data_IF_749409463629
#
_entry.id   IF_749409463629
#
_cell.length_a   1.000
_cell.length_b   1.000
_cell.length_c   1.000
_cell.angle_alpha   90.00
_cell.angle_beta   90.00
_cell.angle_gamma   90.00
#
_symmetry.space_group_name_H-M   'P 1'
#
loop_
_entity.id
_entity.type
_entity.pdbx_description
1 polymer ?
#
# COMPACT_ATOMS: atom_id res chain seq x y z
N UNK A 1 -20.16 -35.24 -6.38
CA UNK A 1 -21.12 -34.10 -6.16
C UNK A 1 -20.56 -33.24 -6.89
N UNK A 2 -21.65 -33.08 -8.57
CA UNK A 2 -21.68 -32.38 -9.41
C UNK A 2 -22.54 -31.38 -9.27
N UNK A 3 -21.25 -29.82 -9.10
CA UNK A 3 -22.42 -28.60 -9.07
C UNK A 3 -22.53 -27.93 -10.32
N UNK A 4 -23.57 -27.55 -10.41
CA UNK A 4 -24.25 -26.80 -11.29
C UNK A 4 -23.84 -25.72 -12.28
N UNK A 5 -23.74 -25.96 -13.53
CA UNK A 5 -23.31 -24.95 -14.12
C UNK A 5 -24.65 -24.24 -14.27
N UNK A 6 -24.27 -22.59 -14.12
CA UNK A 6 -25.30 -21.39 -14.46
C UNK A 6 -25.29 -21.29 -16.19
N UNK A 7 -26.27 -22.08 -16.70
CA UNK A 7 -26.24 -21.90 -18.17
C UNK A 7 -26.25 -20.39 -18.66
N UNK A 8 -25.15 -19.57 -19.25
CA UNK A 8 -25.63 -18.70 -20.05
C UNK A 8 -26.55 -18.22 -20.84
N UNK A 9 -27.35 -17.21 -20.62
CA UNK A 9 -29.07 -17.20 -21.26
C UNK A 9 -28.44 -16.98 -22.78
N UNK A 10 -29.23 -17.56 -23.55
CA UNK A 10 -28.44 -18.42 -25.05
C UNK A 10 -29.62 -17.07 -25.80
N UNK A 11 -30.36 -16.09 -25.49
CA UNK A 11 -31.46 -15.17 -25.64
C UNK A 11 -30.80 -14.16 -26.23
N UNK A 12 -29.11 -13.57 -25.81
CA UNK A 12 -28.50 -12.54 -25.83
C UNK A 12 -27.93 -12.61 -27.27
N UNK A 13 -27.47 -14.03 -27.17
CA UNK A 13 -27.03 -14.45 -28.93
C UNK A 13 -27.71 -14.53 -29.82
N UNK A 14 -28.96 -14.72 -30.10
CA UNK A 14 -30.34 -14.75 -30.87
C UNK A 14 -30.55 -13.38 -31.56
N UNK A 15 -30.62 -12.44 -30.71
CA UNK A 15 -30.87 -10.94 -31.07
C UNK A 15 -30.05 -10.44 -31.77
N UNK A 16 -28.69 -11.20 -31.75
CA UNK A 16 -26.79 -10.43 -32.48
C UNK A 16 -27.05 -11.04 -34.11
N UNK A 17 -28.14 -12.27 -34.10
CA UNK A 17 -27.93 -12.96 -35.52
C UNK A 17 -29.15 -12.56 -36.18
N UNK A 18 -30.35 -11.50 -35.51
CA UNK A 18 -30.72 -11.30 -36.97
C UNK A 18 -30.72 -9.86 -37.50
N UNK A 19 -30.06 -8.89 -36.76
CA UNK A 19 -29.76 -7.87 -37.13
C UNK A 19 -28.18 -7.82 -38.50
N UNK A 20 -27.87 -9.58 -38.56
CA UNK A 20 -27.36 -9.48 -39.83
C UNK A 20 -27.90 -10.26 -41.13
N UNK A 21 -29.34 -10.23 -41.41
CA UNK A 21 -29.68 -10.57 -42.19
C UNK A 21 -29.88 -10.03 -43.59
N UNK A 22 -29.76 -8.40 -43.29
CA UNK A 22 -29.40 -7.64 -44.38
C UNK A 22 -28.23 -7.31 -45.06
N UNK A 23 -27.77 -8.48 -45.55
CA UNK A 23 -26.22 -8.21 -45.78
C UNK A 23 -26.53 -8.96 -46.88
N UNK A 24 -26.93 -8.84 -47.86
CA UNK A 24 -26.74 -9.68 -49.35
C UNK A 24 -25.32 -9.88 -50.09
N UNK A 25 -25.39 -11.22 -49.72
CA UNK A 25 -24.13 -12.44 -50.13
C UNK A 25 -25.15 -13.26 -51.40
N UNK A 26 -24.28 -12.95 -52.25
CA UNK A 26 -24.58 -13.90 -53.60
C UNK A 26 -23.76 -15.05 -53.18
N UNK A 27 -25.00 -16.45 -53.07
CA UNK A 27 -24.67 -17.65 -53.14
C UNK A 27 -22.91 -18.11 -53.71
N UNK A 28 -22.78 -18.01 -52.26
CA UNK A 28 -21.42 -19.20 -52.35
C UNK A 28 -20.99 -19.38 -51.46
N UNK A 29 -20.63 -20.99 -51.19
CA UNK A 29 -20.82 -22.03 -49.76
C UNK A 29 -20.17 -20.99 -48.81
N UNK A 30 -20.65 -20.47 -47.94
CA UNK A 30 -20.11 -19.90 -46.85
C UNK A 30 -19.30 -20.89 -45.75
N UNK A 31 -17.72 -21.16 -46.09
CA UNK A 31 -17.34 -22.31 -44.96
C UNK A 31 -17.51 -21.63 -43.55
N UNK A 32 -17.53 -22.34 -42.65
CA UNK A 32 -17.75 -22.19 -41.06
C UNK A 32 -16.44 -21.05 -40.72
N UNK A 33 -15.68 -21.42 -41.34
CA UNK A 33 -14.20 -20.69 -40.90
C UNK A 33 -14.24 -19.03 -41.60
N UNK A 34 -14.93 -19.01 -42.59
CA UNK A 34 -15.30 -17.58 -42.71
C UNK A 34 -16.29 -16.31 -42.08
N UNK A 35 -16.84 -17.47 -41.97
CA UNK A 35 -18.32 -16.57 -40.45
C UNK A 35 -17.29 -16.42 -39.43
N UNK A 36 -16.55 -17.53 -38.74
CA UNK A 36 -15.71 -17.21 -37.69
C UNK A 36 -14.29 -16.04 -38.06
N UNK A 37 -13.57 -15.87 -39.09
CA UNK A 37 -12.84 -14.80 -39.28
C UNK A 37 -13.63 -13.52 -39.81
N UNK A 38 -15.05 -13.34 -39.76
CA UNK A 38 -15.93 -12.01 -40.24
C UNK A 38 -15.97 -11.40 -38.06
N UNK A 39 -16.46 -12.28 -37.43
CA UNK A 39 -16.62 -11.88 -36.38
C UNK A 39 -15.41 -11.72 -35.53
N UNK A 40 -14.15 -12.40 -36.01
CA UNK A 40 -12.90 -11.90 -34.41
C UNK A 40 -12.65 -10.86 -35.45
N UNK A 41 -12.90 -10.57 -36.56
CA UNK A 41 -12.41 -8.78 -37.36
C UNK A 41 -13.14 -8.08 -36.86
N UNK A 42 -14.56 -7.94 -36.47
CA UNK A 42 -15.28 -7.00 -35.95
C UNK A 42 -14.98 -6.37 -34.34
N UNK A 43 -14.64 -7.86 -33.84
CA UNK A 43 -14.32 -8.15 -32.22
C UNK A 43 -12.73 -6.89 -32.13
N UNK A 44 -11.73 -7.45 -33.13
CA UNK A 44 -10.85 -6.60 -33.18
C UNK A 44 -10.92 -5.10 -33.47
N UNK A 45 -11.67 -5.02 -34.34
CA UNK A 45 -12.38 -3.78 -34.72
C UNK A 45 -12.95 -3.02 -33.61
N UNK A 46 -13.58 -3.42 -32.82
CA UNK A 46 -14.30 -3.29 -31.25
C UNK A 46 -13.20 -2.57 -30.13
N UNK A 47 -12.15 -3.49 -30.61
CA UNK A 47 -11.13 -3.85 -29.23
C UNK A 47 -10.69 -2.67 -29.30
N UNK A 48 -10.20 -1.89 -31.02
CA UNK A 48 -8.85 -0.72 -30.86
C UNK A 48 -10.20 0.24 -30.82
N UNK A 49 -11.43 0.28 -30.82
CA UNK A 49 -12.64 1.69 -30.29
C UNK A 49 -12.55 1.77 -28.85
N UNK A 50 -12.68 0.67 -27.95
CA UNK A 50 -12.34 1.27 -26.63
C UNK A 50 -11.17 1.56 -26.23
N UNK A 51 -11.10 2.28 -25.13
CA UNK A 51 -9.93 3.28 -24.62
C UNK A 51 -9.50 2.13 -23.42
N UNK A 52 -8.14 2.38 -23.65
CA UNK A 52 -7.08 1.67 -23.11
C UNK A 52 -7.74 1.02 -21.83
N UNK A 53 -8.43 1.93 -21.07
CA UNK A 53 -8.98 0.82 -19.46
C UNK A 53 -9.90 -0.22 -19.70
N UNK A 54 -10.63 -0.67 -20.50
CA UNK A 54 -11.33 -1.56 -20.88
C UNK A 54 -10.42 -2.70 -21.63
N UNK A 55 -9.26 -2.41 -22.24
CA UNK A 55 -8.37 -3.68 -22.75
C UNK A 55 -8.13 -4.44 -22.04
N UNK A 56 -7.49 -4.04 -20.67
CA UNK A 56 -7.02 -5.30 -19.60
C UNK A 56 -8.22 -6.04 -18.83
N UNK A 57 -9.41 -5.69 -18.94
CA UNK A 57 -10.45 -6.89 -18.51
C UNK A 57 -11.09 -7.73 -19.61
N UNK A 58 -10.85 -6.96 -21.08
CA UNK A 58 -10.77 -8.23 -21.83
C UNK A 58 -9.90 -9.51 -21.76
N UNK A 59 -8.50 -8.64 -21.95
CA UNK A 59 -7.55 -9.67 -22.50
C UNK A 59 -7.49 -10.77 -21.29
N UNK A 60 -7.89 -10.43 -19.85
CA UNK A 60 -7.90 -11.16 -18.52
C UNK A 60 -8.96 -12.35 -19.19
N UNK A 61 -10.07 -11.72 -19.67
CA UNK A 61 -11.13 -12.89 -19.63
C UNK A 61 -11.09 -13.76 -21.04
N UNK A 62 -10.14 -13.29 -21.88
CA UNK A 62 -9.65 -14.31 -22.61
C UNK A 62 -9.00 -15.58 -22.34
N UNK A 63 -7.82 -14.66 -21.24
CA UNK A 63 -6.72 -16.03 -20.67
C UNK A 63 -7.48 -17.01 -19.63
N UNK A 64 -8.46 -16.31 -19.01
CA UNK A 64 -8.98 -16.87 -17.90
C UNK A 64 -9.63 -17.81 -18.30
N UNK A 65 -10.69 -17.89 -19.37
CA UNK A 65 -10.94 -18.94 -20.13
C UNK A 65 -10.80 -20.09 -20.58
N UNK A 66 -9.48 -19.95 -20.75
CA UNK A 66 -9.08 -21.51 -20.95
C UNK A 66 -8.65 -22.02 -22.73
N UNK A 67 -9.41 -21.01 -23.31
CA UNK A 67 -9.64 -21.02 -25.18
C UNK A 67 -8.26 -21.35 -25.81
N UNK A 68 -6.95 -20.58 -25.76
CA UNK A 68 -5.67 -20.68 -26.07
C UNK A 68 -5.00 -22.09 -25.35
N UNK A 69 -5.65 -22.41 -24.93
CA UNK A 69 -4.88 -24.49 -24.28
C UNK A 69 -5.39 -25.33 -25.60
N UNK A 70 -6.10 -24.97 -26.27
CA UNK A 70 -6.63 -26.04 -27.16
C UNK A 70 -6.86 -26.42 -28.46
N UNK A 71 -5.57 -25.34 -29.02
CA UNK A 71 -5.16 -24.85 -31.07
C UNK A 71 -4.21 -24.64 -31.14
N UNK A 72 -3.40 -25.51 -31.79
CA UNK A 72 -1.95 -25.04 -31.86
C UNK A 72 -2.42 -24.27 -33.31
N UNK A 73 -3.86 -24.71 -34.78
CA UNK A 73 -3.99 -24.27 -35.35
C UNK A 73 -4.61 -22.63 -35.36
N UNK A 74 -5.31 -22.13 -34.17
CA UNK A 74 -6.13 -20.89 -34.17
C UNK A 74 -3.99 -20.44 -34.03
N UNK A 75 -3.14 -20.39 -33.27
CA UNK A 75 -1.82 -19.73 -32.97
C UNK A 75 -1.41 -19.04 -34.48
N UNK A 76 -1.27 -20.19 -35.27
CA UNK A 76 -0.71 -20.41 -36.65
C UNK A 76 -1.56 -19.28 -37.48
N UNK A 77 -2.83 -19.29 -37.36
CA UNK A 77 -3.53 -18.36 -38.15
C UNK A 77 -3.88 -17.20 -37.80
N UNK A 78 -3.45 -17.39 -36.04
CA UNK A 78 -3.53 -15.73 -36.08
C UNK A 78 -2.00 -14.66 -36.31
N UNK A 79 -1.20 -15.25 -36.49
CA UNK A 79 0.14 -15.02 -37.41
C UNK A 79 -0.19 -14.30 -38.70
N UNK A 80 -1.28 -15.04 -39.54
CA UNK A 80 -1.42 -14.69 -41.05
C UNK A 80 -2.27 -13.67 -40.78
N UNK A 81 -3.39 -13.44 -39.62
CA UNK A 81 -4.28 -11.93 -39.77
C UNK A 81 -3.86 -10.69 -39.32
N UNK A 82 -2.62 -10.85 -38.26
CA UNK A 82 -1.84 -9.77 -37.95
C UNK A 82 -0.26 -9.71 -38.46
N UNK A 83 -0.10 -8.99 -39.15
CA UNK A 83 1.41 -8.69 -39.78
C UNK A 83 2.26 -8.47 -38.65
N UNK A 84 1.97 -7.60 -37.87
CA UNK A 84 3.00 -7.41 -36.38
C UNK A 84 2.97 -7.85 -34.83
N UNK A 85 1.91 -9.78 -35.30
CA UNK A 85 1.91 -9.97 -34.21
C UNK A 85 2.44 -10.38 -33.05
N UNK A 86 4.09 -10.19 -33.57
CA UNK A 86 5.41 -10.75 -33.11
C UNK A 86 5.81 -9.41 -32.42
N UNK A 87 5.57 -7.86 -33.04
CA UNK A 87 5.52 -6.85 -32.21
C UNK A 87 4.15 -6.41 -30.91
N UNK A 88 3.04 -7.25 -31.38
CA UNK A 88 2.08 -6.80 -30.57
C UNK A 88 2.72 -7.68 -28.81
N UNK A 89 3.09 -9.34 -29.32
CA UNK A 89 3.32 -10.16 -28.40
C UNK A 89 4.94 -9.29 -27.32
N UNK A 90 6.07 -8.65 -28.39
CA UNK A 90 6.84 -8.17 -27.95
C UNK A 90 6.68 -6.72 -26.78
N UNK A 91 5.27 -5.86 -27.44
CA UNK A 91 5.12 -4.82 -26.42
C UNK A 91 3.74 -5.49 -25.51
N UNK A 92 3.20 -6.48 -25.23
CA UNK A 92 2.51 -7.46 -24.24
C UNK A 92 3.55 -7.66 -23.48
N UNK A 93 4.53 -8.83 -23.65
CA UNK A 93 5.57 -8.98 -23.11
C UNK A 93 6.32 -8.23 -21.95
N UNK A 94 6.77 -7.23 -22.78
CA UNK A 94 7.05 -5.64 -22.22
C UNK A 94 6.50 -5.17 -21.10
N UNK A 95 5.03 -5.12 -21.76
CA UNK A 95 4.35 -4.48 -21.05
C UNK A 95 3.85 -4.95 -19.70
N UNK A 96 3.89 -6.58 -19.84
CA UNK A 96 3.31 -7.65 -18.96
C UNK A 96 4.80 -7.70 -17.60
N UNK A 97 6.08 -7.05 -18.11
CA UNK A 97 7.28 -7.55 -17.76
C UNK A 97 7.34 -6.22 -17.06
N UNK A 98 6.61 -4.73 -17.51
CA UNK A 98 6.73 -3.27 -16.61
C UNK A 98 6.13 -3.91 -16.13
N UNK A 99 4.89 -4.20 -16.19
CA UNK A 99 3.90 -4.38 -14.88
C UNK A 99 4.51 -5.58 -13.88
N UNK A 100 5.06 -6.54 -13.94
CA UNK A 100 5.73 -7.31 -13.24
C UNK A 100 6.82 -6.67 -12.30
N UNK A 101 7.40 -5.25 -12.80
CA UNK A 101 8.66 -4.70 -12.07
C UNK A 101 8.14 -3.47 -11.44
N UNK A 102 6.93 -2.91 -12.32
CA UNK A 102 5.64 -2.08 -11.58
C UNK A 102 5.20 -2.45 -9.89
N UNK A 103 5.02 -4.07 -9.58
CA UNK A 103 4.55 -4.69 -8.34
C UNK A 103 5.56 -5.12 -7.57
N UNK A 104 6.90 -5.06 -7.41
CA UNK A 104 7.93 -5.22 -6.57
C UNK A 104 7.84 -4.13 -5.84
N UNK A 105 7.40 -4.21 -4.62
CA UNK A 105 7.35 -3.02 -3.62
C UNK A 105 9.23 -2.96 -3.37
N UNK A 106 9.94 -1.56 -3.23
CA UNK A 106 10.69 -1.40 -2.46
C UNK A 106 11.22 -1.81 -1.72
N UNK A 107 12.21 -2.56 -1.16
CA UNK A 107 12.49 -2.82 0.25
C UNK A 107 12.49 -1.65 1.38
N UNK A 108 13.56 -0.59 0.94
CA UNK A 108 13.17 0.49 2.02
C UNK A 108 12.00 1.32 2.06
N UNK A 109 11.05 1.58 0.87
CA UNK A 109 9.52 1.14 1.16
C UNK A 109 9.34 0.61 1.85
N UNK A 110 9.43 -0.69 1.55
CA UNK A 110 8.69 -1.37 2.96
C UNK A 110 8.95 -0.78 4.54
N UNK A 111 10.05 -0.80 4.54
CA UNK A 111 10.94 -0.56 5.93
C UNK A 111 10.28 0.63 6.54
N UNK A 112 9.84 2.19 5.30
CA UNK A 112 9.77 2.83 6.50
C UNK A 112 7.98 2.97 6.31
N UNK A 113 7.45 1.99 5.71
CA UNK A 113 6.16 1.86 5.83
C UNK A 113 5.52 1.23 7.26
N UNK A 114 6.56 0.27 7.55
CA UNK A 114 6.48 -0.71 8.96
C UNK A 114 7.21 -0.08 9.65
N UNK A 115 7.94 0.73 9.60
CA UNK A 115 8.64 2.04 10.78
C UNK A 115 7.44 2.99 11.13
N UNK A 116 6.24 3.36 10.62
CA UNK A 116 5.32 3.82 10.67
C UNK A 116 3.94 2.94 11.60
N UNK A 117 3.64 1.92 10.84
CA UNK A 117 2.33 1.45 11.35
C UNK A 117 2.55 -0.20 11.81
N UNK A 118 4.42 -0.80 10.99
CA UNK A 118 4.49 -1.74 12.03
C UNK A 118 4.54 -2.31 13.26
N UNK A 119 3.88 -3.61 13.48
CA UNK A 119 4.17 -3.79 15.19
C UNK A 119 4.69 -5.24 15.39
N UNK A 120 5.63 -5.40 16.21
CA UNK A 120 6.41 -6.15 16.62
C UNK A 120 5.51 -7.12 18.17
N UNK A 121 4.58 -8.08 18.32
CA UNK A 121 4.16 -8.49 19.44
C UNK A 121 4.71 -10.06 20.14
N UNK A 122 4.47 -9.52 21.14
CA UNK A 122 4.79 -10.67 21.97
C UNK A 122 3.69 -10.62 22.78
N UNK A 123 3.05 -12.34 22.50
CA UNK A 123 1.39 -12.28 23.67
C UNK A 123 1.86 -13.08 24.94
N UNK A 124 1.74 -13.53 25.81
CA UNK A 124 1.42 -14.33 27.20
C UNK A 124 0.26 -14.87 27.50
N UNK A 125 0.12 -16.00 26.95
CA UNK A 125 -1.53 -16.47 27.00
C UNK A 125 -1.60 -17.62 28.48
N UNK A 126 -2.05 -17.00 29.59
CA UNK A 126 -2.40 -18.38 30.57
C UNK A 126 -3.02 -19.24 30.41
N UNK A 127 -2.87 -20.48 30.10
CA UNK A 127 -4.46 -21.66 29.83
C UNK A 127 -4.68 -22.04 31.00
N UNK A 128 -3.80 -22.32 31.72
CA UNK A 128 -3.81 -22.70 33.43
C UNK A 128 -2.64 -22.25 34.30
N UNK A 129 -3.06 -22.03 35.65
CA UNK A 129 -1.71 -21.66 36.63
C UNK A 129 -0.76 -22.30 36.13
N UNK A 130 -0.41 -23.33 35.53
CA UNK A 130 0.87 -23.79 35.33
C UNK A 130 1.12 -23.83 33.93
N UNK A 131 0.45 -23.84 33.10
CA UNK A 131 0.85 -23.73 31.96
C UNK A 131 0.92 -22.05 31.22
N UNK A 132 1.64 -21.73 30.36
CA UNK A 132 1.87 -20.49 29.74
C UNK A 132 2.13 -20.80 28.22
N UNK A 133 1.35 -20.14 27.55
CA UNK A 133 1.98 -20.03 26.09
C UNK A 133 2.30 -18.42 25.62
N UNK A 134 3.75 -18.92 24.76
CA UNK A 134 4.26 -18.09 24.09
C UNK A 134 3.97 -17.82 22.92
N UNK A 135 3.11 -16.45 22.23
CA UNK A 135 3.12 -16.13 21.21
C UNK A 135 3.46 -14.73 20.36
N UNK A 136 4.24 -15.24 19.45
CA UNK A 136 4.37 -13.91 18.66
C UNK A 136 3.89 -13.44 17.43
N UNK A 137 4.11 -12.48 16.75
CA UNK A 137 3.63 -12.16 15.34
C UNK A 137 4.36 -10.78 15.10
N UNK A 138 4.23 -10.66 13.77
CA UNK A 138 5.25 -9.47 12.94
C UNK A 138 3.69 -9.32 12.45
N UNK A 139 3.16 -7.75 12.94
CA UNK A 139 1.71 -7.23 11.99
C UNK A 139 1.88 -5.94 11.24
N UNK A 140 0.97 -5.84 10.47
CA UNK A 140 0.72 -4.32 9.93
C UNK A 140 -1.16 -4.30 10.15
N UNK A 141 -1.19 -3.00 10.97
CA UNK A 141 -3.12 -3.03 10.96
C UNK A 141 -3.44 -1.59 10.19
N UNK A 142 -4.17 -2.05 9.08
CA UNK A 142 -4.90 -0.76 8.26
C UNK A 142 -6.76 -0.65 8.40
N UNK A 143 -6.94 0.59 8.23
CA UNK A 143 -8.19 0.65 7.59
C UNK A 143 -8.17 -0.43 6.50
N UNK A 144 -9.84 -0.98 6.21
CA UNK A 144 -10.42 -1.72 5.51
C UNK A 144 -9.90 -1.35 4.23
N UNK A 145 -10.13 0.28 3.94
CA UNK A 145 -9.66 0.77 2.70
C UNK A 145 -7.91 0.49 2.18
N UNK A 146 -7.54 0.62 2.68
CA UNK A 146 -5.87 0.17 2.53
C UNK A 146 -5.81 -1.45 2.20
N UNK A 147 -6.21 -1.81 2.05
CA UNK A 147 -5.98 -3.61 1.86
C UNK A 147 -5.85 -3.93 0.97
N UNK A 148 -5.20 -2.82 -0.21
CA UNK A 148 -4.55 -3.15 -1.55
C UNK A 148 -2.93 -2.83 -1.12
N UNK A 149 -2.57 -2.49 -0.48
CA UNK A 149 -0.83 -2.21 0.09
C UNK A 149 -0.77 -3.54 0.97
N UNK A 150 -1.83 -4.04 1.47
CA UNK A 150 -1.37 -5.60 2.34
C UNK A 150 -0.99 -6.39 2.09
N UNK A 151 -1.91 -6.31 0.91
CA UNK A 151 -1.83 -7.34 0.13
C UNK A 151 -0.40 -7.27 -1.30
N UNK A 152 -0.18 -6.24 -1.51
CA UNK A 152 1.54 -5.86 -2.18
C UNK A 152 2.44 -6.78 -0.97
N UNK A 153 2.35 -5.87 0.36
CA UNK A 153 3.24 -6.38 1.17
C UNK A 153 3.15 -7.88 1.39
N UNK A 154 2.18 -8.37 1.80
CA UNK A 154 1.97 -9.94 1.66
C UNK A 154 2.48 -10.39 -0.07
N UNK A 155 2.68 -10.14 -1.10
CA UNK A 155 3.20 -10.34 -2.22
C UNK A 155 4.85 -10.38 -2.20
N UNK A 156 5.19 -9.24 -1.42
CA UNK A 156 6.86 -8.87 -1.14
C UNK A 156 7.23 -10.12 -0.21
N UNK A 157 6.74 -9.87 0.99
CA UNK A 157 7.50 -11.43 1.78
C UNK A 157 7.08 -12.75 1.04
N UNK A 158 6.07 -12.81 0.36
CA UNK A 158 5.96 -14.22 0.03
C UNK A 158 5.45 -15.16 1.39
N UNK A 159 5.14 -14.97 2.34
CA UNK A 159 4.64 -15.67 3.93
C UNK A 159 3.45 -14.63 4.53
N UNK A 160 2.95 -15.17 5.56
CA UNK A 160 2.07 -14.59 6.45
C UNK A 160 0.47 -14.71 5.83
N UNK A 161 -0.46 -14.36 6.56
CA UNK A 161 -2.11 -13.94 6.16
C UNK A 161 -2.67 -12.70 6.27
N UNK A 162 -3.15 -12.40 5.36
CA UNK A 162 -4.44 -11.27 5.57
C UNK A 162 -5.45 -12.00 6.57
N UNK A 163 -6.41 -11.26 7.62
CA UNK A 163 -6.97 -11.66 7.95
C UNK A 163 -8.09 -9.97 8.56
N UNK A 164 -9.54 -9.89 7.68
CA UNK A 164 -10.45 -8.94 7.62
C UNK A 164 -11.22 -8.79 9.01
N UNK A 165 -11.34 -7.94 9.11
CA UNK A 165 -12.23 -7.54 10.66
C UNK A 165 -13.05 -6.27 10.09
N UNK A 166 -14.31 -7.02 9.52
CA UNK A 166 -15.40 -6.05 9.07
C UNK A 166 -16.31 -5.35 10.48
N UNK A 167 -15.93 -5.63 11.53
CA UNK A 167 -16.72 -5.14 12.93
C UNK A 167 -15.62 -3.71 12.75
N UNK A 168 -14.61 -3.86 12.78
CA UNK A 168 -13.97 -3.14 13.32
C UNK A 168 -13.23 -1.99 12.12
N UNK A 169 -13.89 -1.91 11.03
CA UNK A 169 -13.36 -2.10 9.34
C UNK A 169 -11.80 -1.97 9.43
N UNK A 170 -11.11 -2.88 9.93
CA UNK A 170 -9.34 -3.04 10.03
C UNK A 170 -9.71 -4.35 8.90
N UNK A 171 -8.29 -4.23 8.53
CA UNK A 171 -7.21 -5.39 7.70
C UNK A 171 -6.22 -6.03 8.25
N UNK A 172 -5.64 -6.88 8.45
CA UNK A 172 -4.20 -6.90 9.38
C UNK A 172 -3.66 -7.73 8.82
N UNK A 173 -2.48 -7.55 8.04
CA UNK A 173 -1.36 -8.22 7.48
C UNK A 173 -0.90 -9.13 8.72
N UNK A 174 -0.32 -10.42 8.92
CA UNK A 174 0.16 -11.14 10.27
C UNK A 174 1.46 -12.27 9.44
N UNK A 175 2.36 -12.54 10.15
CA UNK A 175 3.08 -13.59 10.49
C UNK A 175 3.46 -13.78 11.51
N UNK A 176 2.73 -15.45 11.85
CA UNK A 176 2.74 -15.77 13.63
C UNK A 176 4.07 -17.29 13.51
N UNK A 177 4.24 -17.59 12.12
CA UNK A 177 5.22 -18.88 12.57
C UNK A 177 6.70 -18.52 12.40
N UNK A 178 6.88 -19.14 13.54
CA UNK A 178 8.35 -18.31 13.91
C UNK A 178 9.93 -18.86 13.00
N UNK A 179 9.51 -19.87 11.94
CA UNK A 179 10.40 -20.21 11.00
C UNK A 179 10.34 -19.35 9.60
N UNK A 180 9.33 -18.53 9.51
CA UNK A 180 8.54 -17.40 8.27
C UNK A 180 9.45 -15.82 8.77
N UNK A 181 8.83 -16.16 10.27
CA UNK A 181 9.98 -14.91 10.78
C UNK A 181 11.42 -14.79 10.97
N UNK A 182 11.93 -15.70 11.02
CA UNK A 182 13.56 -16.00 11.03
C UNK A 182 13.87 -16.48 9.96
N UNK A 183 12.99 -16.81 8.65
CA UNK A 183 13.51 -17.03 7.36
C UNK A 183 13.35 -15.84 6.37
N UNK A 184 12.65 -15.15 6.87
CA UNK A 184 12.08 -13.70 5.67
C UNK A 184 12.08 -12.46 6.51
N UNK A 185 11.32 -12.67 7.68
CA UNK A 185 10.88 -11.04 8.67
C UNK A 185 12.66 -10.51 8.84
N UNK A 186 13.20 -11.38 9.79
CA UNK A 186 14.30 -10.94 10.35
C UNK A 186 15.39 -10.58 8.98
N UNK A 187 15.48 -11.71 8.28
CA UNK A 187 16.80 -11.07 7.33
C UNK A 187 16.17 -9.76 6.39
N UNK A 188 15.30 -9.15 6.19
CA UNK A 188 14.30 -8.20 5.66
C UNK A 188 15.43 -7.33 6.59
N UNK A 189 14.92 -6.94 7.79
CA UNK A 189 15.19 -5.53 8.53
C UNK A 189 16.77 -6.05 9.15
N UNK A 190 17.12 -6.72 8.81
CA UNK A 190 18.60 -7.30 9.27
C UNK A 190 19.58 -6.31 7.81
N UNK A 191 19.08 -6.58 6.40
CA UNK A 191 19.57 -6.08 5.34
C UNK A 191 19.09 -4.46 5.00
N UNK A 192 17.56 -4.16 5.27
CA UNK A 192 16.98 -2.71 5.53
C UNK A 192 16.62 -2.62 7.22
N UNK A 193 16.69 -2.16 7.70
CA UNK A 193 17.13 -2.09 9.47
C UNK A 193 16.13 -0.43 9.32
N UNK A 194 15.12 -1.01 10.28
CA UNK A 194 14.47 0.33 10.92
C UNK A 194 15.04 1.43 11.89
N UNK A 195 14.74 2.54 11.50
CA UNK A 195 15.24 3.60 11.89
C UNK A 195 14.50 4.15 13.05
N UNK A 196 13.40 4.32 13.11
CA UNK A 196 12.61 4.77 14.37
C UNK A 196 12.93 4.30 15.49
N UNK A 197 12.17 4.46 16.69
CA UNK A 197 12.39 3.94 17.76
C UNK A 197 11.58 2.39 17.90
N UNK A 198 10.95 2.30 17.18
CA UNK A 198 10.22 1.06 16.94
C UNK A 198 11.74 -0.32 16.65
N UNK A 199 12.49 0.14 16.34
CA UNK A 199 13.67 -0.56 16.16
C UNK A 199 14.18 -1.27 17.17
N UNK A 200 13.84 -0.30 18.36
CA UNK A 200 14.08 -1.03 19.90
C UNK A 200 13.54 -2.46 20.34
N UNK A 201 12.17 -2.35 19.84
CA UNK A 201 11.01 -3.23 19.66
C UNK A 201 11.48 -4.26 19.10
N UNK A 202 11.65 -4.32 17.55
CA UNK A 202 11.96 -4.95 17.05
C UNK A 202 13.37 -6.26 17.10
N UNK A 203 14.00 -5.44 18.08
CA UNK A 203 15.53 -5.91 18.34
C UNK A 203 15.15 -6.91 19.58
N UNK A 204 14.72 -6.40 20.22
CA UNK A 204 14.34 -7.44 21.88
C UNK A 204 13.38 -8.77 20.99
N UNK A 205 11.99 -8.07 20.26
CA UNK A 205 11.14 -9.16 19.85
C UNK A 205 12.13 -10.22 18.70
N UNK A 206 13.30 -9.61 18.24
CA UNK A 206 13.56 -10.76 17.59
C UNK A 206 14.36 -11.93 18.67
N UNK A 207 15.13 -11.55 19.80
CA UNK A 207 15.83 -12.13 20.78
C UNK A 207 14.38 -13.13 21.29
N UNK A 208 13.44 -12.79 21.36
CA UNK A 208 12.41 -14.41 21.83
C UNK A 208 12.40 -14.97 20.74
N UNK A 209 12.49 -14.45 19.59
CA UNK A 209 12.11 -15.57 18.38
C UNK A 209 13.57 -16.40 18.50
N UNK A 210 14.57 -16.07 18.88
CA UNK A 210 15.34 -16.95 19.26
C UNK A 210 15.35 -18.46 20.01
N UNK A 211 14.97 -17.58 21.14
CA UNK A 211 14.03 -18.50 22.28
C UNK A 211 13.09 -19.19 22.00
N UNK A 212 12.45 -19.05 21.20
CA UNK A 212 10.98 -19.79 20.90
C UNK A 212 11.83 -20.62 19.59
N UNK A 213 12.97 -20.81 18.81
CA UNK A 213 13.34 -21.86 17.91
C UNK A 213 14.44 -22.63 18.42
N UNK A 214 15.18 -22.23 19.69
CA UNK A 214 15.81 -23.09 20.47
C UNK A 214 14.94 -23.72 21.55
N UNK A 215 13.71 -23.67 21.75
CA UNK A 215 12.83 -24.11 22.40
C UNK A 215 13.05 -23.51 24.15
N UNK A 216 13.85 -22.25 24.25
CA UNK A 216 14.51 -22.02 25.75
C UNK A 216 13.40 -22.04 26.44
N UNK A 217 12.14 -21.48 25.62
CA UNK A 217 10.52 -20.66 26.17
C UNK A 217 10.05 -21.90 26.55
N UNK A 218 10.10 -23.00 26.88
CA UNK A 218 9.62 -24.16 27.88
C UNK A 218 10.37 -24.16 28.98
N UNK A 219 11.47 -24.08 28.98
CA UNK A 219 12.48 -23.80 30.77
C UNK A 219 12.41 -21.97 31.19
N UNK A 220 12.23 -22.23 32.43
CA UNK A 220 12.01 -21.47 33.52
C UNK A 220 12.39 -20.61 33.18
N UNK A 221 14.11 -20.22 32.95
CA UNK A 221 15.12 -19.34 32.78
C UNK A 221 15.33 -18.51 31.52
N UNK A 222 14.56 -19.27 30.43
CA UNK A 222 14.41 -18.53 28.97
C UNK A 222 12.87 -18.05 29.33
N UNK A 223 11.75 -18.90 29.47
CA UNK A 223 10.63 -18.35 30.10
C UNK A 223 10.63 -16.79 30.51
N UNK A 224 11.92 -16.53 31.70
CA UNK A 224 11.94 -15.26 32.47
C UNK A 224 12.55 -14.18 31.10
N UNK A 225 13.42 -14.75 30.71
CA UNK A 225 14.11 -13.79 29.83
C UNK A 225 12.78 -13.23 29.03
N UNK A 226 12.21 -14.27 28.54
CA UNK A 226 10.54 -13.53 27.20
C UNK A 226 10.23 -12.60 27.81
N UNK A 227 9.67 -12.71 29.43
CA UNK A 227 8.96 -11.85 30.68
C UNK A 227 9.66 -10.67 30.13
N UNK A 228 11.22 -10.45 30.68
CA UNK A 228 11.91 -9.52 30.65
C UNK A 228 11.78 -8.82 29.33
N UNK A 229 11.86 -9.06 27.99
CA UNK A 229 11.91 -8.44 26.97
C UNK A 229 10.61 -8.36 26.87
N UNK A 230 9.48 -8.61 26.93
CA UNK A 230 7.97 -8.45 26.83
C UNK A 230 7.90 -6.86 27.70
N UNK A 231 8.68 -7.04 28.96
CA UNK A 231 8.17 -5.67 30.31
C UNK A 231 8.42 -4.27 29.44
N UNK A 232 9.76 -4.60 28.28
CA UNK A 232 10.43 -3.91 27.72
C UNK A 232 10.11 -3.25 26.06
N UNK A 233 8.94 -3.83 25.48
CA UNK A 233 9.02 -3.62 23.85
C UNK A 233 7.32 -2.97 24.16
N UNK A 234 6.63 -2.16 23.24
CA UNK A 234 5.58 -1.70 23.09
C UNK A 234 4.67 -0.92 24.35
N UNK A 235 3.43 -1.50 24.69
CA UNK A 235 2.76 -1.16 26.31
C UNK A 235 3.44 -1.63 27.22
N UNK A 236 4.62 -2.84 26.90
CA UNK A 236 4.83 -3.37 28.24
C UNK A 236 3.99 -4.60 28.81
N UNK A 237 4.14 -5.21 30.17
CA UNK A 237 3.70 -6.19 30.29
C UNK A 237 2.00 -6.16 30.42
N UNK A 238 0.61 -6.71 29.85
CA UNK A 238 -0.66 -6.94 30.58
C UNK A 238 -0.97 -6.87 32.17
N UNK A 239 -2.06 -6.38 32.52
CA UNK A 239 -1.88 -6.46 34.25
C UNK A 239 -2.14 -7.92 34.71
N UNK A 240 -2.70 -8.77 33.90
CA UNK A 240 -2.81 -10.01 34.23
C UNK A 240 -1.24 -11.03 34.52
N UNK A 241 -0.54 -10.28 33.41
CA UNK A 241 0.65 -10.98 33.64
C UNK A 241 1.78 -10.70 34.76
N UNK A 242 1.31 -9.03 34.99
CA UNK A 242 1.87 -8.14 36.29
C UNK A 242 1.45 -8.97 37.55
N UNK A 243 0.05 -9.82 37.71
CA UNK A 243 -0.24 -10.47 39.02
C UNK A 243 0.64 -11.45 38.70
N UNK A 244 0.80 -12.18 38.33
CA UNK A 244 1.84 -13.45 38.28
C UNK A 244 3.27 -13.47 38.59
N UNK A 245 3.56 -12.14 37.53
CA UNK A 245 4.58 -12.38 37.73
C UNK A 245 5.21 -10.60 38.35
N UNK A 246 5.36 -10.08 39.70
CA UNK A 246 4.81 -8.89 40.08
C UNK A 246 6.96 -8.43 40.12
N UNK A 247 7.42 -9.37 40.33
CA UNK A 247 9.32 -8.47 40.23
C UNK A 247 9.83 -8.76 39.06
N UNK A 248 8.89 -8.77 38.16
CA UNK A 248 10.06 -7.92 36.14
C UNK A 248 10.99 -7.04 36.31
N UNK A 249 11.66 -7.74 35.89
CA UNK A 249 12.98 -6.92 35.56
C UNK A 249 12.91 -6.52 33.96
N UNK A 250 12.33 -5.38 33.39
CA UNK A 250 13.15 -5.09 32.17
C UNK A 250 13.91 -5.32 31.41
N UNK A 251 13.80 -5.62 30.41
CA UNK A 251 15.39 -6.31 29.75
C UNK A 251 15.89 -4.70 28.80
N UNK A 252 17.39 -4.25 29.05
CA UNK A 252 17.82 -3.66 28.90
C UNK A 252 17.70 -2.92 27.22
N UNK A 253 17.51 -1.63 27.33
CA UNK A 253 17.23 -1.13 25.59
C UNK A 253 18.39 -1.32 24.95
N UNK A 254 18.32 -1.63 23.30
CA UNK A 254 19.92 -1.60 22.47
C UNK A 254 19.57 0.08 22.42
N UNK A 255 21.02 0.70 22.04
CA UNK A 255 21.13 2.14 21.75
C UNK A 255 20.98 1.72 20.64
N UNK A 256 20.07 2.97 19.85
CA UNK A 256 20.33 2.57 18.45
C UNK A 256 20.86 4.06 17.74
N UNK A 257 21.52 4.03 16.91
CA UNK A 257 21.97 5.25 15.90
C UNK A 257 21.33 5.67 14.77
N UNK A 258 20.71 6.80 14.52
CA UNK A 258 19.98 7.33 13.27
C UNK A 258 21.12 7.47 12.11
N UNK A 259 20.97 7.23 11.07
CA UNK A 259 21.90 7.33 9.51
C UNK A 259 21.68 8.47 9.80
N UNK A 260 23.11 9.19 8.62
CA UNK A 260 23.26 10.43 8.23
C UNK A 260 22.11 11.32 7.33
N UNK A 261 21.71 10.53 6.58
CA UNK A 261 20.71 10.43 5.36
C UNK A 261 19.60 9.62 5.45
N UNK A 262 18.46 10.01 5.11
CA UNK A 262 17.11 9.17 5.00
C UNK A 262 17.05 8.82 3.53
N UNK A 263 17.08 7.61 3.69
CA UNK A 263 16.27 7.02 2.09
C UNK A 263 15.01 7.43 1.39
N UNK A 264 15.39 7.88 0.10
CA UNK A 264 13.90 8.52 -0.73
C UNK A 264 12.68 7.20 -0.22
N UNK A 265 12.96 6.37 -0.90
CA UNK A 265 11.87 5.51 -0.49
C UNK A 265 11.33 4.86 0.66
N UNK A 266 12.35 5.19 1.38
CA UNK A 266 12.13 4.97 2.97
C UNK A 266 11.16 5.87 3.63
N UNK A 267 11.67 7.10 3.46
CA UNK A 267 10.37 8.47 3.18
C UNK A 267 9.19 8.39 2.68
N UNK A 268 9.24 8.24 1.66
CA UNK A 268 7.48 7.89 0.74
C UNK A 268 6.85 6.76 1.72
N UNK A 269 7.42 5.45 1.93
CA UNK A 269 7.09 4.38 2.72
C UNK A 269 6.31 4.93 4.22
N UNK A 270 7.35 5.85 4.83
CA UNK A 270 6.80 6.24 6.20
C UNK A 270 5.70 7.41 6.05
N UNK A 271 5.88 8.09 4.93
CA UNK A 271 4.94 9.14 4.62
C UNK A 271 3.53 8.87 4.24
N UNK A 272 3.55 7.21 3.65
CA UNK A 272 2.48 6.45 3.58
C UNK A 272 1.19 6.17 4.90
N UNK A 273 1.90 6.53 5.72
CA UNK A 273 1.21 6.14 6.73
C UNK A 273 1.13 7.63 7.76
N UNK A 274 2.02 7.97 8.38
CA UNK A 274 2.15 9.03 9.27
C UNK A 274 2.29 10.69 8.33
N UNK A 275 2.60 10.78 7.11
CA UNK A 275 2.36 12.30 6.94
C UNK A 275 1.16 12.41 6.25
N UNK A 276 1.02 13.54 5.89
CA UNK A 276 -0.23 14.11 5.05
C UNK A 276 -0.08 15.53 4.81
N UNK A 277 -0.92 15.20 3.50
CA UNK A 277 -1.41 16.94 2.63
C UNK A 277 -2.92 17.20 2.91
N UNK A 278 -2.35 18.66 2.71
CA UNK A 278 -3.80 19.65 3.93
C UNK A 278 -3.44 20.80 2.98
N UNK A 279 -5.14 20.76 2.48
CA UNK A 279 -5.58 22.01 2.02
C UNK A 279 -6.49 23.19 3.49
N UNK A 280 -6.42 23.68 3.19
CA UNK A 280 -7.52 25.23 4.03
C UNK A 280 -7.35 26.01 3.31
N UNK A 281 -8.40 25.89 3.28
CA UNK A 281 -9.56 27.74 2.72
C UNK A 281 -9.86 28.50 3.70
N UNK A 282 -10.05 29.61 4.11
CA UNK A 282 -10.46 30.42 5.09
C UNK A 282 -10.74 31.84 4.76
N UNK A 283 -11.58 32.43 5.31
CA UNK A 283 -12.10 33.68 5.12
C UNK A 283 -10.62 34.73 5.52
N UNK A 284 -10.70 35.48 4.65
CA UNK A 284 -9.82 36.63 5.06
C UNK A 284 -10.06 37.91 4.04
N UNK A 285 -9.85 39.19 5.48
CA UNK A 285 -10.43 40.08 4.73
C UNK A 285 -9.54 41.19 3.90
N UNK A 286 -8.97 40.59 4.15
CA UNK A 286 -7.74 41.61 3.06
C UNK A 286 -7.60 40.94 1.51
N UNK A 287 -8.11 39.77 1.60
CA UNK A 287 -7.86 39.16 -0.33
C UNK A 287 -9.15 39.54 -0.58
N UNK A 288 -8.91 39.56 -2.03
CA UNK A 288 -10.33 40.31 -2.76
C UNK A 288 -11.13 39.73 -3.06
N UNK A 289 -11.05 38.13 -2.52
CA UNK A 289 -11.99 37.03 -2.81
C UNK A 289 -12.65 36.76 -1.17
N UNK A 290 -12.01 36.98 -0.66
CA UNK A 290 -12.42 37.30 1.21
C UNK A 290 -12.12 36.01 1.42
N UNK A 291 -11.29 35.06 1.02
CA UNK A 291 -11.00 34.07 1.22
C UNK A 291 -9.28 33.48 1.12
N UNK A 292 -8.39 33.31 1.61
CA UNK A 292 -7.15 32.43 1.58
C UNK A 292 -6.79 31.08 1.56
N UNK A 293 -6.06 30.62 0.78
CA UNK A 293 -5.39 29.25 0.70
C UNK A 293 -4.50 29.03 1.52
N UNK A 294 -4.27 27.89 2.05
CA UNK A 294 -2.93 27.31 2.62
C UNK A 294 -2.95 25.79 2.71
N UNK A 295 -2.15 25.61 2.09
CA UNK A 295 -1.23 24.00 1.95
C UNK A 295 -0.13 24.08 2.94
N UNK A 296 -0.48 22.76 3.35
CA UNK A 296 0.60 21.96 4.19
C UNK A 296 1.07 20.19 4.00
N UNK A 297 2.16 20.27 3.97
CA UNK A 297 2.80 19.12 4.17
C UNK A 297 3.22 18.53 5.73
N UNK A 298 2.74 17.42 6.02
CA UNK A 298 3.23 17.08 7.53
C UNK A 298 3.70 15.59 7.93
N UNK A 299 4.29 15.38 8.58
CA UNK A 299 4.61 14.53 9.32
C UNK A 299 4.55 14.38 10.80
N UNK A 300 3.41 13.55 11.42
CA UNK A 300 3.11 13.65 12.77
C UNK A 300 3.87 12.18 13.46
N UNK A 301 5.08 12.19 14.82
CA UNK A 301 5.43 11.10 15.25
C UNK A 301 5.00 11.57 16.51
N UNK A 302 5.53 10.13 17.51
CA UNK A 302 6.00 10.48 18.93
C UNK A 302 7.02 11.44 19.54
N UNK A 303 7.31 12.32 20.37
CA UNK A 303 8.39 12.88 20.63
C UNK A 303 9.73 11.98 20.54
N UNK A 304 9.74 10.70 21.58
CA UNK A 304 10.50 9.98 21.16
C UNK A 304 11.58 9.82 19.71
N UNK A 305 10.42 9.84 19.00
CA UNK A 305 11.48 9.92 17.38
C UNK A 305 11.56 11.52 16.82
N UNK A 306 11.73 12.63 17.79
CA UNK A 306 12.31 14.10 17.79
C UNK A 306 13.74 14.30 16.96
N UNK A 307 14.59 13.54 17.37
CA UNK A 307 15.67 13.40 16.54
C UNK A 307 15.32 12.73 14.99
N UNK A 308 14.73 11.80 14.82
CA UNK A 308 14.22 11.52 13.54
C UNK A 308 13.84 12.27 12.70
N UNK A 309 12.34 13.10 13.43
CA UNK A 309 11.81 14.02 12.43
C UNK A 309 12.59 15.40 12.14
N UNK A 310 13.77 15.67 13.04
CA UNK A 310 14.72 16.58 12.23
C UNK A 310 15.62 16.28 11.22
N UNK A 311 15.63 14.63 11.17
CA UNK A 311 16.36 14.60 9.64
C UNK A 311 15.75 14.86 8.82
N UNK A 312 14.30 15.08 8.66
CA UNK A 312 13.51 14.83 7.24
C UNK A 312 14.10 16.96 7.12
N UNK A 313 14.48 17.57 8.18
CA UNK A 313 14.86 18.75 7.68
C UNK A 313 15.71 19.21 6.62
N UNK A 314 17.03 17.86 7.06
CA UNK A 314 18.06 17.98 6.45
C UNK A 314 18.19 17.43 4.91
N UNK A 315 17.10 16.09 5.04
CA UNK A 315 16.54 15.26 3.59
C UNK A 315 15.75 16.44 2.50
N UNK A 316 14.92 17.32 3.10
CA UNK A 316 13.97 17.88 1.97
C UNK A 316 15.03 19.59 2.05
N UNK A 317 15.81 20.08 2.56
CA UNK A 317 16.23 20.93 2.71
C UNK A 317 15.19 22.37 3.14
N UNK A 318 14.42 22.02 4.10
CA UNK A 318 13.27 23.14 4.12
C UNK A 318 12.80 22.74 5.71
N UNK A 319 11.22 23.41 5.85
CA UNK A 319 10.41 22.92 7.09
C UNK A 319 11.08 22.90 8.13
N UNK A 320 9.98 22.52 8.89
CA UNK A 320 10.18 22.80 10.86
C UNK A 320 9.74 21.77 11.57
N UNK A 321 10.57 21.23 12.64
CA UNK A 321 9.96 20.71 13.37
C UNK A 321 9.60 21.31 14.83
N UNK A 322 8.15 21.05 15.16
CA UNK A 322 7.17 21.46 16.52
C UNK A 322 6.87 20.44 17.51
N UNK A 323 7.42 20.72 18.42
CA UNK A 323 6.79 19.61 19.47
C UNK A 323 5.48 20.13 20.55
N UNK A 324 4.28 19.47 20.37
CA UNK A 324 2.93 19.82 20.64
C UNK A 324 2.93 19.85 22.05
N UNK A 325 2.06 21.01 22.88
CA UNK A 325 2.36 21.29 24.20
C UNK A 325 1.24 20.35 24.89
N UNK A 326 1.03 19.67 24.27
CA UNK A 326 -0.16 18.38 24.79
C UNK A 326 0.85 17.34 25.36
N UNK A 327 0.89 17.56 26.99
CA UNK A 327 1.76 16.29 27.84
C UNK A 327 1.04 15.13 27.49
N UNK A 328 -0.43 14.92 27.45
CA UNK A 328 -1.19 13.49 27.68
C UNK A 328 -0.46 13.09 26.49
N UNK A 329 -0.66 13.74 25.32
CA UNK A 329 -0.09 12.48 24.25
C UNK A 329 0.65 13.50 23.46
N UNK A 330 1.93 13.42 23.66
CA UNK A 330 3.38 13.66 23.52
C UNK A 330 3.91 13.63 22.09
N UNK A 331 3.67 14.40 21.27
CA UNK A 331 3.82 14.77 19.55
C UNK A 331 4.40 15.93 19.00
N UNK A 332 5.17 15.18 18.12
CA UNK A 332 6.05 16.47 17.19
C UNK A 332 5.46 16.04 15.71
N UNK A 333 5.34 17.46 15.17
CA UNK A 333 5.33 17.55 13.74
C UNK A 333 6.35 18.04 12.81
N UNK A 334 7.00 17.38 12.18
CA UNK A 334 7.32 18.17 10.60
C UNK A 334 6.57 18.54 10.03
N UNK A 335 6.68 20.47 9.72
CA UNK A 335 5.67 21.14 8.49
C UNK A 335 6.39 21.67 7.80
N UNK A 336 6.15 21.55 6.52
CA UNK A 336 6.52 22.76 5.00
C UNK A 336 4.80 22.94 5.05
N UNK A 337 5.02 24.46 5.12
CA UNK A 337 3.93 25.48 4.34
C UNK A 337 4.36 26.13 3.58
N UNK A 338 5.67 26.93 3.60
CA UNK A 338 6.19 27.43 2.25
C UNK A 338 5.77 27.18 0.98
N UNK A 339 4.84 28.03 0.13
CA UNK A 339 4.93 27.64 -1.26
C UNK A 339 6.41 26.80 -2.01
N UNK A 340 7.17 27.93 -2.27
CA UNK A 340 8.04 27.98 -3.07
C UNK A 340 8.79 25.94 -2.68
N UNK A 341 8.86 25.80 -1.13
CA UNK A 341 9.11 24.91 -0.85
C UNK A 341 8.53 23.69 -0.81
N UNK A 342 6.84 23.82 -0.81
CA UNK A 342 6.59 22.86 -1.55
C UNK A 342 6.55 22.23 -3.20
N UNK A 343 6.70 23.14 -3.81
CA UNK A 343 6.39 23.30 -5.29
C UNK A 343 8.12 22.79 -6.17
N UNK A 344 9.20 22.70 -4.97
CA UNK A 344 10.50 22.78 -5.26
C UNK A 344 11.11 21.75 -4.78
N UNK A 345 10.85 21.07 -3.28
CA UNK A 345 11.29 20.08 -2.78
C UNK A 345 10.22 18.83 -2.54
N UNK A 346 9.01 19.33 -2.00
CA UNK A 346 8.05 18.02 -1.48
C UNK A 346 7.17 17.71 -2.77
N UNK A 347 7.03 18.66 -3.58
CA UNK A 347 6.27 17.62 -5.10
C UNK A 347 7.22 16.86 -5.90
N UNK A 348 8.49 17.37 -5.91
CA UNK A 348 9.24 16.67 -7.07
C UNK A 348 9.95 15.08 -6.50
N UNK A 349 10.14 15.45 -5.16
CA UNK A 349 10.31 14.54 -4.36
C UNK A 349 9.34 13.04 -4.51
N UNK A 350 7.68 13.09 -4.45
CA UNK A 350 6.76 12.25 -4.33
C UNK A 350 6.21 11.74 -5.79
N UNK A 351 6.60 12.70 -6.80
CA UNK A 351 6.36 12.86 -7.93
C UNK A 351 7.58 11.58 -8.52
N UNK A 352 8.64 11.28 -7.84
CA UNK A 352 9.23 10.44 -7.96
C UNK A 352 9.79 8.76 -7.28
N UNK A 353 8.85 8.89 -6.14
CA UNK A 353 8.83 8.35 -4.95
C UNK A 353 7.47 8.04 -4.68
N UNK A 354 6.63 7.54 -5.62
CA UNK A 354 4.94 7.29 -4.71
C UNK A 354 4.94 6.80 -3.84
N UNK A 355 3.64 7.12 -2.97
CA UNK A 355 2.87 6.60 -1.74
C UNK A 355 2.68 5.22 -1.53
N UNK A 356 1.94 4.85 -3.22
CA UNK A 356 1.50 3.35 -3.20
C UNK A 356 0.42 3.05 -2.57
N UNK A 357 -0.07 3.76 -1.58
CA UNK A 357 -1.54 3.41 -0.75
C UNK A 357 -2.65 5.09 -1.42
N UNK A 358 -3.73 4.46 -0.48
CA UNK A 358 -4.84 5.61 -1.04
C UNK A 358 -4.35 6.67 -0.77
N UNK A 359 -3.29 7.45 -0.05
CA UNK A 359 -2.43 8.73 0.86
C UNK A 359 -2.25 9.24 -0.78
N UNK A 360 -2.05 8.32 -2.17
CA UNK A 360 -1.56 8.82 -3.25
C UNK A 360 -2.66 9.71 -3.99
N UNK A 361 -3.85 9.43 -3.68
CA UNK A 361 -4.92 10.02 -4.50
C UNK A 361 -4.68 11.90 -3.72
N UNK A 362 -4.85 11.68 -2.37
CA UNK A 362 -4.44 13.30 -1.25
C UNK A 362 -3.58 13.73 -2.26
N UNK A 363 -2.19 13.39 -2.26
CA UNK A 363 -1.40 13.26 -2.89
C UNK A 363 -1.06 14.56 -4.46
N UNK A 364 -2.26 13.40 -5.06
CA UNK A 364 -2.94 14.39 -6.55
C UNK A 364 -3.58 15.35 -6.62
N UNK A 365 -4.17 15.42 -5.38
CA UNK A 365 -5.37 16.77 -5.30
C UNK A 365 -4.43 17.96 -4.58
N UNK A 366 -3.41 17.57 -3.89
CA UNK A 366 -2.77 18.48 -3.38
C UNK A 366 -1.66 19.19 -4.38
N UNK A 367 -1.16 18.29 -5.08
CA UNK A 367 -0.11 18.90 -6.55
C UNK A 367 -0.80 19.16 -7.76
N UNK A 368 -2.49 19.07 -7.47
CA UNK A 368 -3.42 19.93 -8.63
C UNK A 368 -3.34 21.27 -7.93
N UNK A 369 -3.90 21.39 -6.54
CA UNK A 369 -4.29 23.09 -5.52
C UNK A 369 -2.57 23.44 -6.15
N UNK A 370 -1.78 22.90 -5.64
CA UNK A 370 -0.24 23.97 -5.58
C UNK A 370 -0.09 24.13 -7.22
N UNK A 371 -0.50 23.08 -8.08
CA UNK A 371 -0.20 23.66 -9.58
C UNK A 371 -1.02 24.92 -9.83
N UNK A 372 -2.51 25.59 -9.38
CA UNK A 372 -3.34 26.38 -9.33
C UNK A 372 -2.85 27.35 -8.83
N UNK A 373 -2.21 27.42 -7.66
CA UNK A 373 -1.77 28.44 -6.65
C UNK A 373 -0.36 29.17 -7.99
N UNK A 374 0.62 27.79 -8.65
CA UNK A 374 1.74 28.31 -9.05
C UNK A 374 1.19 29.47 -9.74
N UNK A 375 0.14 29.28 -10.81
CA UNK A 375 -0.53 29.81 -11.82
C UNK A 375 -1.03 30.99 -11.32
N UNK A 376 -1.11 31.37 -10.24
CA UNK A 376 -1.65 32.14 -9.35
C UNK A 376 -3.55 32.23 -9.60
N UNK A 377 -4.03 30.93 -10.32
CA UNK A 377 -5.24 30.72 -10.38
C UNK A 377 -6.39 30.98 -9.21
N UNK A 378 -5.58 31.11 -8.33
CA UNK A 378 -6.58 30.73 -6.95
C UNK A 378 -6.84 32.03 -6.44
N UNK A 379 -6.63 33.00 -7.09
CA UNK A 379 -7.02 34.67 -6.94
C UNK A 379 -8.15 34.96 -7.89
N UNK A 380 -8.88 34.07 -8.95
CA UNK A 380 -9.90 34.16 -9.46
C UNK A 380 -11.06 33.21 -8.53
N UNK A 381 -12.28 33.79 -9.13
CA UNK A 381 -13.01 32.48 -8.22
C UNK A 381 -13.41 31.54 -9.10
N UNK A 382 -13.09 31.24 -10.08
CA UNK A 382 -12.90 29.56 -10.97
C UNK A 382 -12.03 29.25 -9.93
N UNK A 383 -10.78 29.11 -10.31
CA UNK A 383 -9.69 28.88 -9.54
C UNK A 383 -9.73 28.15 -7.67
N UNK A 384 -10.64 29.00 -7.00
CA UNK A 384 -10.51 29.06 -5.99
C UNK A 384 -12.29 27.67 -6.29
N UNK A 385 -12.94 27.95 -6.27
CA UNK A 385 -14.17 27.28 -6.60
C UNK A 385 -13.27 25.72 -6.71
N UNK A 386 -11.92 25.57 -7.61
CA UNK A 386 -11.74 24.05 -7.83
C UNK A 386 -10.73 23.72 -7.00
N UNK A 387 -10.18 24.72 -5.82
CA UNK A 387 -9.52 24.10 -4.43
C UNK A 387 -10.48 23.90 -3.77
N UNK A 388 -11.89 24.38 -3.66
CA UNK A 388 -12.61 23.86 -2.31
C UNK A 388 -13.13 22.42 -3.32
N UNK A 389 -13.40 21.63 -4.25
CA UNK A 389 -13.43 20.83 -4.81
C UNK A 389 -12.28 19.98 -4.47
N UNK A 390 -11.02 20.16 -5.08
CA UNK A 390 -10.11 19.45 -4.12
C UNK A 390 -10.07 19.21 -3.08
N UNK A 391 -10.55 20.12 -2.19
CA UNK A 391 -10.09 19.92 -0.90
C UNK A 391 -11.58 18.73 -0.72
N UNK A 392 -12.81 18.66 -0.55
CA UNK A 392 -13.49 17.62 -0.42
C UNK A 392 -12.87 16.09 -1.05
N UNK A 393 -12.56 16.10 -1.85
CA UNK A 393 -12.04 14.85 -2.46
C UNK A 393 -10.75 13.99 -1.16
N UNK A 394 -10.37 14.95 -0.47
CA UNK A 394 -9.10 14.45 0.31
C UNK A 394 -9.39 14.56 1.46
N UNK A 395 -8.61 13.76 2.62
CA UNK A 395 -8.55 13.03 3.58
C UNK A 395 -9.65 12.14 4.05
N UNK A 396 -10.60 12.42 5.16
CA UNK A 396 -11.78 12.06 5.66
C UNK A 396 -12.91 12.90 5.20
N UNK A 397 -12.66 13.71 4.05
CA UNK A 397 -14.09 14.72 3.51
C UNK A 397 -14.56 13.42 2.31
N UNK A 398 -13.02 12.63 1.76
CA UNK A 398 -13.79 11.49 1.06
C UNK A 398 -14.97 10.19 1.49
N UNK A 399 -15.15 10.52 2.39
CA UNK A 399 -15.62 9.59 3.46
C UNK A 399 -17.05 9.93 3.65
N UNK A 400 -17.53 11.43 3.97
CA UNK A 400 -18.65 11.92 3.87
C UNK A 400 -19.83 12.21 2.85
#
# INVERSE_FOLDING_TARGET
>A
MLGTFKTLNTSNLYNYSENFKDITISNQQVNKNTFFFGLLRQEALNIWKCNFYNLRDYTRRIIYSGWLRYSPLFYENMKLVLPNFMSVNKVLKKNLSIDHHLHKLNPNWVTGFVDAEGCFSIIIEVSNPLKWKVRTSFEINLHEKDKEILSKIQAYFGVGAIYHRPDRKKSVYRVSNANYIKDVIIPHFTKYPLISKKRIDYLLWSEVIKLILSKDHLNKEGFSKIISYYASINKGVSKKVQEYFPNIIPADKPVISLPDNLNPQWVSGFVAVDGGFSIYVRAAKDYILLEKVYCRFHIAQHVKDLELMKLFIKFFNCGSVNVRSNIATPRCDFIVQDATSLLEKILPHFDTYPLLNLKQEDYICFKECMTIIKLKQHLTTEGLNKIKSLNLEMNSNRLK
#
